data_IF_811568531941
#
_entry.id   IF_811568531941
#
_cell.length_a   1.000
_cell.length_b   1.000
_cell.length_c   1.000
_cell.angle_alpha   90.00
_cell.angle_beta   90.00
_cell.angle_gamma   90.00
#
_symmetry.space_group_name_H-M   'P 1'
#
loop_
_entity.id
_entity.type
_entity.pdbx_description
1 polymer ?
#
# COMPACT_ATOMS: atom_id res chain seq x y z
N UNK A 1 -5.43 -74.88 32.07
CA UNK A 1 -5.88 -73.86 32.67
C UNK A 1 -4.12 -73.21 33.56
N UNK A 2 -3.93 -72.34 32.48
CA UNK A 2 -2.77 -71.30 32.97
C UNK A 2 -1.92 -70.76 32.18
N UNK A 3 -2.41 -69.23 32.01
CA UNK A 3 -2.00 -67.96 30.89
C UNK A 3 -1.26 -67.73 31.66
N UNK A 4 0.29 -67.31 30.97
CA UNK A 4 1.27 -66.37 30.97
C UNK A 4 2.07 -65.50 29.72
N UNK A 5 1.62 -64.10 29.89
CA UNK A 5 2.23 -63.79 28.24
C UNK A 5 4.16 -63.71 28.36
N UNK A 6 4.42 -63.84 27.50
CA UNK A 6 5.60 -63.38 27.47
C UNK A 6 5.82 -62.48 25.92
N UNK A 7 6.28 -61.25 25.45
CA UNK A 7 6.15 -60.46 24.65
C UNK A 7 7.08 -60.75 23.61
N UNK A 8 6.44 -60.72 22.17
CA UNK A 8 7.70 -60.55 21.12
C UNK A 8 8.18 -59.68 20.77
N UNK A 9 9.43 -59.09 20.67
CA UNK A 9 10.18 -58.14 20.41
C UNK A 9 9.99 -58.31 18.42
N UNK A 10 8.69 -57.59 17.97
CA UNK A 10 9.06 -57.03 16.81
C UNK A 10 9.96 -55.72 16.54
N UNK A 11 10.74 -55.91 15.67
CA UNK A 11 12.45 -54.89 15.21
C UNK A 11 11.01 -54.44 13.93
N UNK A 12 10.88 -52.79 14.61
CA UNK A 12 10.40 -52.02 13.44
C UNK A 12 11.65 -51.33 12.89
N UNK A 13 11.50 -52.15 11.96
CA UNK A 13 12.14 -51.06 10.57
C UNK A 13 11.33 -50.11 9.91
N UNK A 14 11.21 -48.88 10.68
CA UNK A 14 10.77 -47.48 10.21
C UNK A 14 11.34 -47.43 8.88
N UNK A 15 10.48 -48.29 8.05
CA UNK A 15 10.65 -47.56 6.20
C UNK A 15 10.00 -46.00 6.65
N UNK A 16 10.77 -45.50 6.02
CA UNK A 16 10.23 -43.97 6.21
C UNK A 16 9.58 -43.94 4.24
N UNK A 17 8.27 -44.15 4.61
CA UNK A 17 7.27 -43.71 3.78
C UNK A 17 7.28 -42.17 4.15
N UNK A 18 8.13 -41.62 2.69
CA UNK A 18 7.89 -40.21 2.66
C UNK A 18 6.74 -40.32 1.68
N UNK A 19 5.78 -40.12 2.60
CA UNK A 19 4.88 -40.08 1.71
C UNK A 19 4.59 -38.59 0.97
N UNK A 20 5.55 -38.66 -0.22
CA UNK A 20 5.31 -37.45 -1.38
C UNK A 20 3.84 -37.55 -1.05
N UNK A 21 3.71 -36.03 -0.10
CA UNK A 21 2.34 -35.34 -0.74
C UNK A 21 2.11 -34.71 -2.21
N UNK A 22 1.67 -35.27 -3.13
CA UNK A 22 1.72 -34.91 -4.37
C UNK A 22 1.09 -33.21 -4.44
N UNK A 23 1.70 -32.64 -4.27
CA UNK A 23 1.45 -30.62 -4.60
C UNK A 23 0.68 -30.68 -6.29
N UNK A 24 -0.64 -29.96 -6.05
CA UNK A 24 -0.70 -29.44 -7.39
C UNK A 24 0.37 -28.71 -8.06
N UNK A 25 -0.11 -28.86 -9.72
CA UNK A 25 1.65 -28.45 -10.37
C UNK A 25 0.90 -27.41 -11.18
N UNK A 26 0.85 -26.23 -11.43
CA UNK A 26 0.42 -25.45 -12.33
C UNK A 26 1.47 -24.47 -12.79
N UNK A 27 1.34 -24.28 -14.73
CA UNK A 27 2.40 -24.23 -15.43
C UNK A 27 1.80 -22.99 -15.35
N UNK A 28 3.13 -22.03 -15.47
CA UNK A 28 2.72 -20.45 -15.82
C UNK A 28 4.03 -19.71 -16.99
N UNK A 29 3.56 -18.84 -16.91
CA UNK A 29 4.69 -17.81 -17.78
C UNK A 29 4.71 -16.88 -17.77
N UNK A 30 6.08 -16.38 -17.68
CA UNK A 30 6.00 -14.71 -17.56
C UNK A 30 7.07 -14.28 -18.55
N UNK A 31 7.20 -12.93 -18.79
CA UNK A 31 8.53 -12.53 -19.68
C UNK A 31 9.46 -11.60 -18.81
N UNK A 32 10.60 -11.74 -19.29
CA UNK A 32 11.75 -10.85 -18.58
C UNK A 32 12.24 -10.00 -20.13
N UNK A 33 12.79 -9.34 -19.53
CA UNK A 33 13.22 -7.81 -20.77
C UNK A 33 14.50 -8.02 -20.85
N UNK A 34 15.18 -9.55 -21.28
CA UNK A 34 16.23 -10.08 -21.64
C UNK A 34 16.60 -10.46 -22.86
N UNK A 35 17.84 -10.03 -23.95
CA UNK A 35 17.95 -10.42 -25.19
C UNK A 35 18.27 -11.93 -25.27
N UNK A 36 17.82 -13.30 -26.18
CA UNK A 36 18.24 -14.41 -26.03
C UNK A 36 19.66 -13.92 -27.26
N UNK A 37 19.99 -13.32 -27.74
CA UNK A 37 21.40 -13.22 -28.38
C UNK A 37 22.64 -13.09 -27.42
N UNK A 38 22.24 -12.44 -26.12
CA UNK A 38 23.24 -12.34 -24.85
C UNK A 38 23.54 -13.79 -24.55
N UNK A 39 22.52 -14.87 -24.59
CA UNK A 39 22.71 -15.84 -23.94
C UNK A 39 23.09 -17.05 -25.07
N UNK A 40 23.67 -16.67 -26.34
CA UNK A 40 23.45 -17.80 -27.40
C UNK A 40 25.13 -17.40 -27.40
N UNK A 41 25.77 -16.23 -27.17
CA UNK A 41 27.43 -15.94 -27.35
C UNK A 41 28.10 -16.51 -26.71
N UNK A 42 28.06 -17.71 -25.43
CA UNK A 42 28.70 -18.48 -24.73
C UNK A 42 28.34 -19.37 -24.28
N UNK A 43 29.73 -20.11 -23.79
CA UNK A 43 29.18 -22.33 -24.38
C UNK A 43 27.77 -22.17 -23.57
N UNK A 44 26.80 -22.79 -24.16
CA UNK A 44 25.29 -22.54 -24.18
C UNK A 44 24.96 -23.06 -23.33
N UNK A 45 25.06 -24.31 -22.51
CA UNK A 45 24.79 -24.94 -20.95
C UNK A 45 25.04 -24.18 -20.03
N UNK A 46 25.84 -23.24 -19.85
CA UNK A 46 26.79 -23.06 -18.45
C UNK A 46 25.58 -21.23 -18.13
N UNK A 47 25.44 -20.56 -19.27
CA UNK A 47 24.87 -19.39 -19.16
C UNK A 47 22.91 -19.55 -19.16
N UNK A 48 22.38 -20.87 -19.79
CA UNK A 48 21.11 -21.30 -19.65
C UNK A 48 21.07 -21.67 -17.76
N UNK A 49 21.87 -22.37 -17.82
CA UNK A 49 21.66 -22.84 -16.05
C UNK A 49 21.92 -22.10 -15.26
N UNK A 50 22.76 -20.89 -15.43
CA UNK A 50 22.69 -19.92 -14.60
C UNK A 50 21.33 -19.12 -14.92
N UNK A 51 20.82 -18.87 -15.45
CA UNK A 51 19.53 -18.01 -16.08
C UNK A 51 18.54 -18.74 -14.81
N UNK A 52 18.21 -19.78 -15.27
CA UNK A 52 17.10 -20.78 -15.22
C UNK A 52 17.22 -20.80 -13.67
N UNK A 53 18.74 -21.06 -13.04
CA UNK A 53 18.78 -20.99 -11.31
C UNK A 53 18.59 -19.60 -10.62
N UNK A 54 18.52 -18.47 -11.25
CA UNK A 54 18.86 -17.13 -10.87
C UNK A 54 16.94 -16.98 -10.85
N UNK A 55 16.00 -17.34 -11.91
CA UNK A 55 14.79 -17.41 -11.74
C UNK A 55 14.27 -17.96 -11.07
N UNK A 56 14.77 -19.56 -10.74
CA UNK A 56 14.09 -20.22 -9.72
C UNK A 56 14.40 -19.67 -8.21
N UNK A 57 15.37 -19.02 -8.19
CA UNK A 57 15.55 -18.65 -6.89
C UNK A 57 14.74 -17.46 -6.35
N UNK A 58 14.72 -16.42 -7.69
CA UNK A 58 14.41 -15.21 -7.70
C UNK A 58 12.36 -15.87 -6.90
N UNK A 59 12.37 -16.34 -7.41
CA UNK A 59 10.43 -17.09 -7.21
C UNK A 59 10.63 -18.08 -6.19
N UNK A 60 11.67 -18.45 -5.79
CA UNK A 60 11.36 -19.65 -3.90
C UNK A 60 11.64 -18.68 -3.36
N UNK A 61 12.57 -17.03 -3.21
CA UNK A 61 12.71 -16.04 -2.92
C UNK A 61 11.28 -15.61 -2.14
N UNK A 62 10.03 -15.28 -3.20
CA UNK A 62 9.22 -14.41 -2.89
C UNK A 62 8.12 -15.57 -2.22
N UNK A 63 8.26 -17.11 -2.34
CA UNK A 63 7.13 -18.25 -1.65
C UNK A 63 8.12 -18.50 -0.06
N UNK A 64 9.51 -17.81 -0.21
CA UNK A 64 10.14 -18.41 1.16
C UNK A 64 9.38 -18.50 2.49
N UNK A 65 7.86 -17.86 2.89
CA UNK A 65 7.04 -17.58 3.82
C UNK A 65 6.14 -18.34 4.22
N UNK A 66 5.86 -18.60 2.78
CA UNK A 66 4.95 -19.54 2.31
C UNK A 66 4.30 -21.04 2.74
N UNK A 67 4.01 -21.29 3.80
CA UNK A 67 3.90 -22.55 3.56
C UNK A 67 3.00 -23.75 2.88
N UNK A 68 1.99 -23.00 2.08
CA UNK A 68 1.70 -23.86 0.78
C UNK A 68 2.37 -24.05 -0.46
N UNK A 69 3.67 -22.75 -0.40
CA UNK A 69 4.30 -23.79 -1.47
C UNK A 69 4.97 -24.55 -1.73
N UNK A 70 5.51 -25.64 -2.35
CA UNK A 70 6.42 -26.54 -2.30
C UNK A 70 7.49 -26.13 -3.32
N UNK A 71 7.36 -26.37 -4.75
CA UNK A 71 8.77 -25.53 -5.43
C UNK A 71 8.33 -25.17 -6.70
N UNK A 72 9.19 -24.53 -7.65
CA UNK A 72 9.48 -23.93 -8.32
C UNK A 72 10.17 -24.79 -9.82
N UNK A 73 10.15 -25.14 -10.54
CA UNK A 73 10.74 -25.36 -12.29
C UNK A 73 10.29 -24.85 -13.02
N UNK A 74 11.56 -24.35 -14.13
CA UNK A 74 11.68 -23.50 -15.06
C UNK A 74 11.78 -24.82 -16.22
N UNK A 75 10.17 -24.70 -17.26
CA UNK A 75 10.57 -26.00 -18.07
C UNK A 75 11.23 -25.31 -19.83
N UNK A 76 10.78 -24.23 -20.09
CA UNK A 76 11.94 -24.00 -21.41
C UNK A 76 11.96 -22.43 -21.10
N UNK A 77 12.95 -21.40 -22.02
CA UNK A 77 12.69 -19.80 -22.71
C UNK A 77 12.09 -19.94 -23.83
N UNK A 78 11.92 -19.04 -24.07
CA UNK A 78 11.08 -19.14 -25.58
C UNK A 78 11.64 -17.84 -26.57
N UNK A 79 12.02 -17.10 -27.13
CA UNK A 79 11.45 -15.86 -27.87
C UNK A 79 10.17 -15.29 -27.90
N UNK A 80 10.23 -14.08 -27.63
CA UNK A 80 8.59 -13.61 -27.94
C UNK A 80 8.83 -13.03 -29.45
N UNK A 81 8.05 -13.16 -29.91
CA UNK A 81 7.53 -13.03 -31.36
C UNK A 81 7.63 -12.14 -31.58
N UNK A 82 8.25 -11.13 -32.88
CA UNK A 82 8.07 -9.57 -33.28
C UNK A 82 6.68 -9.63 -34.01
N UNK A 83 6.02 -8.29 -33.34
CA UNK A 83 4.43 -7.77 -34.11
C UNK A 83 5.54 -7.12 -35.33
N UNK A 84 4.60 -6.71 -36.50
CA UNK A 84 4.71 -6.05 -37.57
C UNK A 84 5.05 -4.52 -37.11
N UNK A 85 5.37 -4.15 -36.04
CA UNK A 85 5.23 -2.82 -36.36
C UNK A 85 6.33 -2.01 -35.26
N UNK A 86 7.52 -3.23 -34.42
CA UNK A 86 8.70 -2.57 -33.42
C UNK A 86 9.47 -3.25 -34.07
N UNK A 87 10.19 -2.18 -34.82
CA UNK A 87 12.24 -2.83 -34.98
C UNK A 87 12.27 -2.27 -33.89
N UNK A 88 13.05 -3.14 -32.78
CA UNK A 88 14.17 -3.30 -31.73
C UNK A 88 13.33 -3.85 -30.10
N UNK A 89 14.28 -4.76 -29.82
CA UNK A 89 13.66 -5.66 -28.75
C UNK A 89 13.16 -7.03 -28.44
N UNK A 90 13.84 -7.73 -28.96
CA UNK A 90 13.15 -9.67 -28.62
C UNK A 90 13.43 -9.66 -26.96
N UNK A 91 12.22 -9.66 -25.88
CA UNK A 91 12.10 -10.08 -24.59
C UNK A 91 12.35 -12.36 -24.83
N UNK A 92 12.15 -12.55 -23.62
CA UNK A 92 12.65 -14.15 -23.64
C UNK A 92 10.85 -14.36 -22.68
N UNK A 93 10.21 -15.42 -22.85
CA UNK A 93 9.08 -16.20 -22.22
C UNK A 93 9.86 -17.06 -20.97
N UNK A 94 9.76 -17.39 -19.99
CA UNK A 94 9.85 -18.06 -19.16
C UNK A 94 9.19 -19.30 -18.92
N UNK A 95 8.88 -20.00 -19.14
CA UNK A 95 7.30 -21.48 -19.06
C UNK A 95 7.78 -22.04 -17.83
N UNK A 96 7.21 -22.27 -16.73
CA UNK A 96 7.61 -22.93 -15.41
C UNK A 96 6.01 -23.43 -14.95
N UNK A 97 6.82 -24.50 -14.32
CA UNK A 97 6.11 -25.22 -12.99
C UNK A 97 5.81 -24.82 -11.84
N UNK A 98 4.88 -25.04 -10.88
CA UNK A 98 4.46 -24.01 -9.71
C UNK A 98 4.09 -25.08 -8.93
N UNK A 99 4.64 -25.63 -7.71
CA UNK A 99 4.10 -26.87 -7.24
C UNK A 99 3.43 -26.06 -5.92
N UNK A 100 2.12 -26.40 -5.66
CA UNK A 100 1.78 -26.21 -4.45
C UNK A 100 1.03 -27.22 -3.37
N UNK A 101 1.08 -27.45 -1.81
CA UNK A 101 -0.02 -28.65 -1.25
C UNK A 101 -1.17 -28.13 -1.23
N UNK A 102 -1.96 -27.34 -1.15
CA UNK A 102 -3.42 -26.96 -1.40
C UNK A 102 -3.70 -25.91 -2.15
N UNK A 103 -4.94 -26.85 -3.25
CA UNK A 103 -5.15 -26.25 -3.84
C UNK A 103 -5.73 -25.14 -4.32
N UNK A 104 -7.11 -24.84 -2.43
CA UNK A 104 -7.95 -23.71 -2.46
C UNK A 104 -7.20 -22.31 -1.70
N UNK A 105 -5.77 -23.09 -1.37
CA UNK A 105 -5.18 -21.84 -1.21
C UNK A 105 -4.37 -20.70 -2.27
N UNK A 106 -3.85 -21.95 -3.13
CA UNK A 106 -3.29 -21.42 -4.60
C UNK A 106 -3.55 -19.86 -4.91
N UNK A 107 -4.74 -19.46 -4.48
CA UNK A 107 -5.06 -17.71 -5.20
C UNK A 107 -4.08 -17.18 -4.33
N UNK A 108 -4.28 -17.05 -2.93
CA UNK A 108 -3.72 -16.42 -1.92
C UNK A 108 -2.28 -16.58 -2.38
N UNK A 109 -1.52 -17.76 -2.17
CA UNK A 109 0.05 -17.79 -2.78
C UNK A 109 0.05 -17.06 -3.48
N UNK A 110 -0.18 -16.87 -4.79
CA UNK A 110 0.27 -16.53 -5.90
C UNK A 110 0.39 -15.02 -6.31
N UNK A 111 -0.59 -14.26 -5.30
CA UNK A 111 -1.49 -12.91 -5.22
C UNK A 111 0.62 -11.56 -5.32
N UNK A 112 1.54 -12.46 -4.75
CA UNK A 112 2.51 -12.21 -4.03
C UNK A 112 3.21 -12.22 -5.58
N UNK A 113 3.61 -13.42 -6.15
CA UNK A 113 3.84 -13.23 -7.35
C UNK A 113 3.43 -12.22 -8.56
N UNK A 114 2.35 -12.36 -8.15
CA UNK A 114 1.57 -11.49 -9.46
C UNK A 114 1.84 -10.09 -8.83
N UNK A 115 1.92 -9.04 -8.16
CA UNK A 115 2.57 -8.29 -7.30
C UNK A 115 3.41 -7.61 -7.70
N UNK A 116 4.46 -8.55 -7.47
CA UNK A 116 6.21 -8.55 -7.79
C UNK A 116 5.99 -8.19 -9.39
N UNK A 117 5.61 -9.22 -10.91
CA UNK A 117 5.75 -9.30 -11.72
C UNK A 117 5.34 -7.79 -12.07
N UNK A 118 3.55 -7.65 -11.51
CA UNK A 118 3.65 -6.34 -11.70
C UNK A 118 4.28 -5.04 -11.70
N UNK A 119 5.31 -5.29 -10.63
CA UNK A 119 5.79 -3.71 -10.19
C UNK A 119 7.16 -3.88 -11.55
N UNK A 120 7.63 -4.74 -12.06
CA UNK A 120 8.36 -5.09 -13.35
C UNK A 120 9.76 -5.74 -13.01
N UNK A 121 10.09 -6.16 -11.80
CA UNK A 121 11.07 -6.73 -11.08
C UNK A 121 11.29 -8.07 -10.57
N UNK A 122 11.84 -8.80 -11.01
CA UNK A 122 11.65 -10.28 -10.50
C UNK A 122 13.02 -10.75 -9.61
N UNK A 123 13.38 -9.52 -8.55
CA UNK A 123 14.80 -9.73 -7.77
C UNK A 123 15.20 -8.33 -8.42
N UNK A 124 16.32 -8.88 -9.22
CA UNK A 124 17.20 -8.12 -10.05
C UNK A 124 17.33 -8.61 -11.50
N UNK A 125 16.14 -9.18 -12.03
CA UNK A 125 15.63 -9.55 -13.14
C UNK A 125 14.25 -8.92 -13.61
N UNK A 126 14.66 -7.81 -14.67
CA UNK A 126 13.12 -6.65 -14.97
C UNK A 126 12.75 -7.85 -15.56
N UNK A 127 11.28 -7.31 -15.52
CA UNK A 127 10.20 -8.33 -16.27
C UNK A 127 9.08 -7.40 -16.68
N UNK A 128 8.69 -7.99 -17.77
CA UNK A 128 6.98 -7.08 -18.32
C UNK A 128 6.41 -7.53 -17.30
N UNK A 129 5.78 -5.64 -17.14
CA UNK A 129 4.54 -5.72 -16.32
C UNK A 129 3.46 -6.47 -16.50
N UNK A 130 2.77 -7.03 -15.83
CA UNK A 130 1.79 -8.12 -16.08
C UNK A 130 1.46 -8.82 -17.15
N UNK A 131 2.65 -9.51 -17.15
CA UNK A 131 3.12 -10.64 -17.76
C UNK A 131 3.04 -12.28 -17.73
N UNK A 132 2.71 -12.05 -16.19
CA UNK A 132 2.37 -13.10 -15.60
C UNK A 132 0.92 -14.16 -15.75
N UNK A 133 1.04 -15.31 -16.61
CA UNK A 133 0.06 -16.05 -16.76
C UNK A 133 0.04 -17.49 -15.87
N UNK A 134 -1.17 -18.01 -15.47
CA UNK A 134 -1.59 -18.77 -15.01
C UNK A 134 -2.42 -20.17 -15.86
N UNK A 135 -2.14 -21.10 -16.41
CA UNK A 135 -3.29 -21.72 -17.34
C UNK A 135 -3.73 -22.52 -16.22
N UNK A 136 -4.07 -23.13 -15.54
CA UNK A 136 -4.84 -23.89 -14.96
C UNK A 136 -5.00 -23.46 -13.44
N UNK A 137 -6.04 -22.35 -13.11
CA UNK A 137 -6.78 -21.57 -12.70
C UNK A 137 -7.79 -21.20 -13.25
N UNK A 138 -8.82 -21.21 -12.96
CA UNK A 138 -10.35 -20.81 -13.59
C UNK A 138 -9.93 -19.40 -14.39
N UNK A 139 -10.78 -19.05 -14.95
CA UNK A 139 -10.52 -17.88 -15.83
C UNK A 139 -10.97 -16.88 -14.27
N UNK A 140 -10.81 -16.83 -13.64
CA UNK A 140 -10.16 -15.96 -12.72
C UNK A 140 -10.13 -14.39 -14.42
N UNK A 141 -11.48 -14.00 -14.59
CA UNK A 141 -10.95 -13.12 -14.89
C UNK A 141 -9.57 -12.49 -15.62
N UNK A 142 -9.12 -12.61 -16.81
CA UNK A 142 -7.84 -11.55 -17.09
C UNK A 142 -7.94 -10.36 -16.34
N UNK A 143 -9.06 -9.58 -16.36
CA UNK A 143 -9.26 -8.59 -15.30
C UNK A 143 -9.65 -9.43 -13.78
N UNK A 144 -8.88 -9.68 -13.06
CA UNK A 144 -8.46 -9.48 -11.50
C UNK A 144 -8.35 -7.94 -11.13
N UNK A 145 -9.22 -7.53 -10.18
CA UNK A 145 -8.99 -5.60 -10.77
C UNK A 145 -7.53 -5.07 -10.51
N UNK A 146 -7.31 -4.82 -11.15
CA UNK A 146 -6.86 -3.42 -10.94
C UNK A 146 -6.93 -3.33 -9.42
N UNK A 147 -6.38 -3.79 -8.33
CA UNK A 147 -6.39 -3.22 -7.09
C UNK A 147 -6.17 -1.51 -7.27
N UNK A 148 -6.95 -0.95 -8.44
CA UNK A 148 -6.88 0.51 -8.32
C UNK A 148 -6.78 1.36 -7.55
N UNK A 149 -6.00 1.49 -6.72
CA UNK A 149 -6.07 2.14 -5.52
C UNK A 149 -7.11 1.84 -4.36
N UNK A 150 -6.68 0.53 -4.00
CA UNK A 150 -6.96 -0.14 -2.68
C UNK A 150 -5.84 0.43 -1.91
N UNK A 151 -6.28 0.31 -0.73
CA UNK A 151 -4.85 0.13 0.76
C UNK A 151 -4.84 -1.46 0.69
N UNK A 152 -3.33 -1.74 1.16
CA UNK A 152 -2.93 -2.81 1.67
C UNK A 152 -3.96 -3.60 2.80
N UNK A 153 -4.37 -4.39 2.84
CA UNK A 153 -4.74 -5.45 3.88
C UNK A 153 -4.45 -5.50 5.29
N UNK A 154 -5.47 -5.73 6.45
CA UNK A 154 -4.57 -5.56 7.89
C UNK A 154 -5.00 -4.02 8.62
N UNK A 155 -5.07 -3.96 10.17
CA UNK A 155 -5.52 -3.10 10.86
C UNK A 155 -3.94 -2.61 11.37
N UNK A 156 -3.56 -0.83 10.88
CA UNK A 156 -2.90 -0.43 10.86
C UNK A 156 -2.91 1.39 10.96
N UNK A 157 -2.17 1.90 11.32
CA UNK A 157 -1.98 3.77 11.18
C UNK A 157 -1.33 4.12 10.24
N UNK A 158 -1.52 5.73 9.89
CA UNK A 158 -0.69 6.33 9.37
C UNK A 158 -0.40 7.63 9.93
N UNK A 159 0.77 8.34 9.63
CA UNK A 159 0.67 10.11 9.98
C UNK A 159 -0.72 10.65 9.29
N UNK A 160 -1.22 11.15 9.62
CA UNK A 160 -2.74 12.66 9.46
C UNK A 160 -1.76 13.39 8.67
N UNK A 161 -2.13 13.19 7.14
CA UNK A 161 -1.98 15.09 7.10
C UNK A 161 -2.72 16.20 7.16
N UNK A 162 -2.32 17.31 7.20
CA UNK A 162 -3.31 18.33 7.03
C UNK A 162 -4.38 18.34 6.49
N UNK A 163 -4.30 17.87 4.69
CA UNK A 163 -5.40 17.65 3.54
C UNK A 163 -6.58 16.32 4.57
N UNK A 164 -6.29 15.85 5.67
CA UNK A 164 -6.99 14.61 6.20
C UNK A 164 -6.72 13.25 6.05
N UNK A 165 -7.18 12.47 6.14
CA UNK A 165 -7.10 10.84 6.04
C UNK A 165 -7.30 10.13 4.64
N UNK A 166 -6.94 9.56 3.90
CA UNK A 166 -7.02 9.31 2.56
C UNK A 166 -8.09 8.95 2.43
N UNK A 167 -9.43 8.40 2.87
CA UNK A 167 -10.34 8.49 2.59
C UNK A 167 -11.48 8.56 4.23
N UNK A 168 -13.00 8.53 3.79
CA UNK A 168 -13.78 8.53 4.77
C UNK A 168 -13.74 7.30 5.67
N UNK A 169 -13.66 6.06 5.31
CA UNK A 169 -13.61 4.45 6.38
C UNK A 169 -12.25 4.90 7.41
N UNK A 170 -11.38 5.72 7.34
CA UNK A 170 -10.52 5.94 8.52
C UNK A 170 -11.22 6.44 9.43
N UNK A 171 -10.93 6.01 10.68
CA UNK A 171 -10.71 6.54 11.85
C UNK A 171 -9.57 7.53 12.29
N UNK A 172 -10.02 8.95 12.93
CA UNK A 172 -8.91 9.89 13.42
C UNK A 172 -8.97 9.36 14.65
N UNK A 173 -7.80 9.64 15.35
CA UNK A 173 -7.41 10.04 16.88
C UNK A 173 -6.21 10.76 16.89
N UNK A 174 -5.87 11.17 18.17
CA UNK A 174 -4.67 11.75 17.93
C UNK A 174 -3.98 11.48 19.45
N UNK A 175 -2.06 12.13 19.97
CA UNK A 175 -1.87 12.16 21.06
C UNK A 175 -1.73 13.31 21.17
N UNK A 176 -1.89 14.05 22.32
CA UNK A 176 -0.74 14.96 22.70
C UNK A 176 -0.11 14.71 23.34
N UNK A 177 1.45 14.98 23.65
CA UNK A 177 2.36 14.81 24.19
C UNK A 177 3.24 15.90 24.93
N UNK A 178 3.15 15.73 26.64
CA UNK A 178 3.26 17.04 27.20
C UNK A 178 4.93 16.86 27.13
N UNK A 179 5.39 17.66 27.02
CA UNK A 179 7.31 17.38 26.44
C UNK A 179 7.26 18.55 27.20
N UNK A 180 9.13 18.77 27.64
CA UNK A 180 10.07 19.36 28.70
C UNK A 180 9.23 21.01 28.28
N UNK A 181 8.92 21.76 29.35
CA UNK A 181 8.88 22.95 29.51
C UNK A 181 10.29 24.39 29.62
N UNK A 182 10.82 23.74 30.17
CA UNK A 182 12.45 24.50 30.43
C UNK A 182 13.70 24.48 29.24
N UNK A 183 13.42 25.38 28.41
CA UNK A 183 14.69 25.61 27.60
C UNK A 183 14.18 24.66 26.08
N UNK A 184 12.78 24.41 26.24
CA UNK A 184 11.59 23.22 24.73
C UNK A 184 12.59 23.28 23.46
N UNK A 185 13.22 22.25 23.03
CA UNK A 185 13.28 22.30 21.99
C UNK A 185 12.65 21.69 20.60
N UNK A 186 11.19 21.18 20.85
CA UNK A 186 9.81 20.52 20.47
C UNK A 186 9.99 21.81 18.37
N UNK A 187 10.03 20.61 17.54
CA UNK A 187 10.60 20.99 16.48
C UNK A 187 9.51 20.67 15.44
N UNK A 188 9.18 21.27 14.26
CA UNK A 188 8.71 20.29 12.85
C UNK A 188 9.72 21.03 11.83
N UNK A 189 9.28 19.90 10.74
CA UNK A 189 10.21 20.73 9.10
C UNK A 189 8.89 22.04 8.68
N UNK A 190 9.78 23.22 8.50
CA UNK A 190 9.12 24.21 7.53
C UNK A 190 8.26 23.86 7.03
N UNK A 191 7.12 24.41 7.14
CA UNK A 191 5.86 24.13 6.42
C UNK A 191 5.82 22.48 6.04
N UNK A 192 5.72 21.93 7.21
CA UNK A 192 5.53 20.35 7.51
C UNK A 192 3.52 20.54 6.74
N UNK A 193 3.26 19.41 6.32
CA UNK A 193 1.76 18.60 6.08
C UNK A 193 1.36 17.68 7.17
N UNK A 194 1.97 17.65 8.81
CA UNK A 194 1.48 17.26 9.47
C UNK A 194 0.72 17.92 10.10
N UNK A 195 -0.61 17.12 10.44
CA UNK A 195 -1.77 17.45 10.76
C UNK A 195 -1.51 17.29 12.66
N UNK A 196 -1.84 18.46 13.08
CA UNK A 196 -2.01 18.67 14.86
C UNK A 196 -1.06 19.81 15.12
N UNK A 197 -0.06 20.18 16.40
CA UNK A 197 0.39 21.68 16.57
C UNK A 197 1.54 21.13 17.50
N UNK A 198 2.72 22.07 17.13
CA UNK A 198 3.75 21.51 17.85
C UNK A 198 4.12 23.25 18.32
N UNK A 199 3.72 23.28 20.25
CA UNK A 199 4.06 24.56 20.84
C UNK A 199 5.47 23.82 21.80
N UNK A 200 5.75 25.44 22.78
CA UNK A 200 6.38 25.06 23.68
C UNK A 200 5.99 23.61 24.85
N UNK A 201 4.73 23.51 25.00
CA UNK A 201 4.42 22.78 25.67
C UNK A 201 4.33 21.45 25.62
N UNK A 202 4.13 21.20 24.47
CA UNK A 202 3.98 19.68 23.82
C UNK A 202 3.78 19.69 22.26
N UNK A 203 3.45 18.18 22.16
CA UNK A 203 3.28 17.92 20.57
C UNK A 203 1.93 17.53 20.66
N UNK A 204 0.74 17.80 19.32
CA UNK A 204 -0.41 16.92 19.62
C UNK A 204 -0.04 16.22 18.02
N UNK A 205 0.03 14.79 18.21
CA UNK A 205 0.37 13.53 17.07
C UNK A 205 -1.04 13.60 16.64
N UNK A 206 -1.42 13.59 15.68
CA UNK A 206 -2.77 12.99 14.45
C UNK A 206 -2.25 11.53 13.78
N UNK A 207 -3.51 11.41 13.90
CA UNK A 207 -3.36 9.71 13.56
C UNK A 207 -5.06 9.44 12.49
N UNK A 208 -4.53 8.35 11.42
CA UNK A 208 -5.38 7.81 10.40
C UNK A 208 -5.18 6.43 10.97
N UNK A 209 -5.83 6.09 11.33
CA UNK A 209 -6.07 4.30 11.62
C UNK A 209 -7.11 3.48 10.33
N UNK A 210 -6.45 2.97 9.84
CA UNK A 210 -7.80 1.94 8.87
C UNK A 210 -7.64 0.59 9.61
N UNK A 211 -8.68 0.20 9.66
CA UNK A 211 -9.50 -0.91 10.36
C UNK A 211 -10.48 -1.81 8.92
N UNK A 212 -9.21 -2.86 8.57
CA UNK A 212 -10.09 -3.62 7.71
C UNK A 212 -9.81 -5.15 7.92
N UNK A 213 -11.29 -5.42 8.16
CA UNK A 213 -11.57 -7.19 8.19
C UNK A 213 -11.62 -7.98 6.91
N UNK A 214 -11.71 -7.39 5.65
CA UNK A 214 -11.78 -8.15 4.10
C UNK A 214 -10.76 -9.65 4.46
N UNK A 215 -11.54 -10.26 3.57
CA UNK A 215 -10.67 -11.46 4.21
C UNK A 215 -9.85 -11.85 2.54
N UNK A 216 -9.98 -10.50 1.38
CA UNK A 216 -8.89 -10.92 0.70
C UNK A 216 -7.59 -9.73 1.37
N UNK A 217 -6.36 -10.60 1.27
CA UNK A 217 -4.79 -9.90 1.65
C UNK A 217 -4.23 -9.72 0.36
N UNK A 218 -4.42 -7.98 0.66
CA UNK A 218 -3.40 -7.28 -0.09
C UNK A 218 -2.37 -7.02 0.63
N UNK A 219 -1.34 -7.76 0.05
CA UNK A 219 0.14 -7.52 1.28
C UNK A 219 0.77 -6.03 0.88
N UNK A 220 0.95 -5.49 2.23
CA UNK A 220 2.22 -4.65 1.63
C UNK A 220 3.69 -4.90 0.99
N UNK A 221 3.81 -4.01 -0.11
CA UNK A 221 4.84 -3.90 -1.09
C UNK A 221 6.09 -3.64 -0.20
N UNK A 222 7.40 -4.69 -0.63
CA UNK A 222 8.83 -4.62 -0.12
C UNK A 222 9.27 -3.09 -0.14
N UNK A 223 9.46 -2.65 0.62
CA UNK A 223 10.42 -1.44 0.98
C UNK A 223 11.30 -1.32 2.05
N UNK A 224 11.35 0.16 3.07
CA UNK A 224 12.13 0.65 3.31
C UNK A 224 11.64 1.77 3.73
N UNK A 225 10.27 0.85 5.09
CA UNK A 225 9.41 2.30 5.59
C UNK A 225 8.59 1.24 6.62
N UNK A 226 8.04 2.42 7.67
CA UNK A 226 7.29 1.77 8.39
C UNK A 226 5.71 2.37 8.43
N UNK A 227 5.16 2.15 9.70
CA UNK A 227 3.51 2.25 10.15
C UNK A 227 3.25 2.28 10.93
N UNK A 228 2.30 2.55 11.84
CA UNK A 228 1.50 2.14 13.12
C UNK A 228 1.09 0.93 13.34
N UNK A 229 1.51 0.14 14.04
CA UNK A 229 0.88 -0.94 14.45
C UNK A 229 -0.55 -1.11 15.07
N UNK A 230 -1.48 -1.71 14.51
CA UNK A 230 -3.38 -1.36 15.42
C UNK A 230 -3.16 -3.25 15.38
N UNK A 231 -4.39 -3.29 16.29
CA UNK A 231 -4.90 -4.76 16.22
C UNK A 231 -3.90 -6.07 16.30
N UNK A 232 -2.87 -5.66 17.38
CA UNK A 232 -2.00 -6.43 18.34
C UNK A 232 -1.35 -7.15 17.38
N UNK A 233 -1.12 -7.41 16.53
CA UNK A 233 -0.28 -7.86 14.88
C UNK A 233 -0.20 -7.26 14.08
N UNK A 234 1.16 -6.80 13.56
CA UNK A 234 1.31 -6.69 12.23
C UNK A 234 0.91 -6.79 10.92
N UNK A 235 0.35 -5.79 9.87
CA UNK A 235 0.46 -6.65 8.45
C UNK A 235 1.52 -7.38 7.89
N UNK A 236 0.49 -8.29 6.94
CA UNK A 236 1.76 -9.41 6.32
C UNK A 236 2.94 -9.00 5.56
N UNK A 237 4.12 -9.35 6.21
CA UNK A 237 4.86 -8.98 5.79
C UNK A 237 5.78 -7.49 6.04
N UNK A 238 5.52 -6.89 7.32
CA UNK A 238 5.65 -5.57 7.91
C UNK A 238 6.31 -6.82 9.53
N UNK A 239 7.47 -5.83 10.09
CA UNK A 239 7.81 -6.24 11.38
C UNK A 239 7.98 -5.35 12.30
N UNK A 240 7.03 -5.94 13.97
CA UNK A 240 7.04 -4.99 14.66
C UNK A 240 8.50 -4.48 15.02
N UNK A 241 8.21 -3.02 15.86
CA UNK A 241 9.02 -2.61 16.62
C UNK A 241 8.46 -1.37 17.20
N UNK A 242 9.05 -0.83 18.32
CA UNK A 242 8.50 0.46 19.56
C UNK A 242 9.69 1.08 19.56
N UNK A 243 8.51 2.27 19.82
CA UNK A 243 9.65 3.63 20.37
C UNK A 243 9.04 4.66 22.01
N UNK A 244 9.64 4.41 22.70
CA UNK A 244 9.28 5.04 23.87
C UNK A 244 10.04 6.39 24.15
N UNK A 245 9.01 7.31 24.82
CA UNK A 245 9.30 8.56 24.46
C UNK A 245 8.56 8.52 26.35
N UNK A 246 10.28 9.27 27.13
CA UNK A 246 9.27 9.75 28.44
C UNK A 246 8.87 11.16 28.29
N UNK A 247 8.33 11.30 28.20
CA UNK A 247 7.34 12.34 28.36
C UNK A 247 7.59 13.03 29.97
N UNK A 248 7.25 14.46 30.09
CA UNK A 248 7.85 15.25 30.94
C UNK A 248 6.41 14.45 32.60
N UNK A 249 7.39 14.69 33.44
CA UNK A 249 6.22 14.29 34.61
C UNK A 249 5.54 15.56 35.65
N UNK A 250 6.29 16.62 35.11
CA UNK A 250 5.77 17.78 36.21
C UNK A 250 4.34 18.20 35.73
N UNK A 251 3.74 18.06 36.82
CA UNK A 251 2.27 18.32 37.28
C UNK A 251 1.95 20.05 36.29
N UNK A 252 3.30 20.74 36.41
CA UNK A 252 3.04 22.45 35.89
C UNK A 252 1.99 22.60 34.92
N UNK A 253 2.43 21.66 33.35
CA UNK A 253 1.25 22.44 32.23
C UNK A 253 0.56 21.18 31.66
N UNK A 254 0.05 21.13 30.60
CA UNK A 254 -1.33 20.33 29.96
C UNK A 254 -0.87 19.09 29.92
N UNK A 255 -1.43 17.93 30.63
CA UNK A 255 -1.25 17.09 30.85
C UNK A 255 -1.13 16.13 29.30
N UNK A 256 -0.44 14.82 29.25
CA UNK A 256 -0.87 13.89 28.41
C UNK A 256 -2.05 13.58 27.99
N UNK A 257 -3.01 13.59 27.00
CA UNK A 257 -4.11 13.66 26.60
C UNK A 257 -4.37 12.53 25.34
N UNK A 258 -5.49 12.20 25.11
CA UNK A 258 -5.15 11.18 23.88
C UNK A 258 -7.09 11.15 23.89
N UNK A 259 -7.33 10.85 22.09
CA UNK A 259 -8.42 10.60 22.11
C UNK A 259 -8.67 9.68 20.55
N UNK A 260 -9.90 9.61 19.84
CA UNK A 260 -10.32 8.81 19.03
C UNK A 260 -9.49 7.37 18.55
N UNK A 261 -9.41 7.04 17.66
CA UNK A 261 -8.29 5.72 17.48
C UNK A 261 -7.09 6.19 16.97
N UNK A 262 -6.43 5.17 17.97
CA UNK A 262 -4.86 5.86 18.44
C UNK A 262 -4.15 4.32 18.06
N UNK A 263 -2.97 4.39 17.72
CA UNK A 263 -1.87 2.94 17.35
C UNK A 263 -2.02 2.45 18.94
N UNK A 264 -1.63 1.07 18.54
CA UNK A 264 -1.36 0.13 19.61
C UNK A 264 -0.22 1.10 20.48
N UNK A 265 -0.49 0.74 21.85
CA UNK A 265 0.38 1.54 22.76
C UNK A 265 -0.01 1.22 23.90
N UNK A 266 1.33 2.46 24.76
CA UNK A 266 0.69 2.53 26.26
C UNK A 266 0.72 4.09 26.62
N UNK A 267 -0.23 4.85 26.70
CA UNK A 267 -0.18 6.10 27.13
C UNK A 267 -0.78 6.63 28.34
N UNK A 268 -0.05 6.54 29.47
CA UNK A 268 0.21 6.85 30.65
C UNK A 268 1.08 8.09 31.13
N UNK A 269 1.70 8.14 31.64
CA UNK A 269 2.33 9.30 32.13
C UNK A 269 3.17 9.41 30.78
N UNK A 270 4.10 8.42 30.81
CA UNK A 270 5.23 7.85 29.44
C UNK A 270 4.14 7.50 28.10
N UNK A 271 4.82 8.03 26.87
CA UNK A 271 4.22 6.73 25.79
C UNK A 271 5.17 5.67 25.15
N UNK A 272 4.34 5.16 24.78
CA UNK A 272 4.87 4.17 23.85
C UNK A 272 4.11 3.76 22.91
N UNK A 273 4.38 3.97 21.54
CA UNK A 273 4.09 3.71 20.29
C UNK A 273 4.82 2.28 19.30
N UNK A 274 4.00 1.68 19.02
CA UNK A 274 4.27 0.20 18.41
C UNK A 274 4.33 0.52 16.63
N UNK A 275 5.33 0.27 16.29
CA UNK A 275 5.23 0.61 14.59
C UNK A 275 5.17 -0.95 13.89
N UNK A 276 5.14 -0.99 12.62
CA UNK A 276 5.34 -2.27 11.54
C UNK A 276 6.15 -1.85 10.43
N UNK A 277 7.45 -2.25 10.63
CA UNK A 277 8.06 -1.61 9.40
C UNK A 277 8.52 -3.03 8.54
N UNK A 278 8.98 -2.10 7.10
CA UNK A 278 9.19 -2.97 5.55
C UNK A 278 10.71 -2.92 5.70
N UNK A 279 11.25 -3.84 5.97
CA UNK A 279 12.75 -3.85 6.45
C UNK A 279 13.81 -4.90 5.19
N UNK A 280 13.00 -4.55 3.72
CA UNK A 280 13.10 -5.51 2.71
C UNK A 280 13.25 -4.93 2.09
N UNK A 281 14.11 -4.64 0.73
CA UNK A 281 14.50 -3.84 -0.68
C UNK A 281 14.85 -2.71 -0.65
N UNK A 282 15.07 -1.93 -1.58
CA UNK A 282 15.54 -0.41 -1.58
C UNK A 282 14.34 0.93 -1.72
N UNK A 283 15.10 1.36 -1.22
CA UNK A 283 14.09 2.86 -0.89
C UNK A 283 13.62 3.44 -2.47
N UNK A 284 15.04 3.18 -3.27
CA UNK A 284 14.43 3.73 -4.48
C UNK A 284 14.28 3.37 -5.01
N UNK A 285 13.34 1.90 -5.20
CA UNK A 285 12.54 1.29 -5.48
C UNK A 285 10.99 1.53 -5.87
N UNK A 286 10.40 2.08 -6.81
CA UNK A 286 8.83 2.51 -6.47
C UNK A 286 7.91 1.58 -6.05
N UNK A 287 6.87 1.83 -4.70
CA UNK A 287 6.29 0.89 -4.41
C UNK A 287 4.77 1.39 -5.12
N UNK A 288 3.41 0.54 -5.57
CA UNK A 288 2.47 0.72 -5.64
C UNK A 288 1.21 0.79 -4.31
N UNK A 289 0.85 2.41 -3.92
CA UNK A 289 -0.18 2.35 -3.40
C UNK A 289 -0.85 3.10 -3.72
N UNK A 290 -2.16 3.23 -3.23
CA UNK A 290 -3.52 4.29 -3.60
C UNK A 290 -2.76 5.91 -3.83
N UNK A 291 -2.99 6.78 -5.02
CA UNK A 291 -2.98 7.35 -5.50
C UNK A 291 -3.83 8.69 -5.13
N UNK A 292 -4.95 8.47 -4.72
CA UNK A 292 -5.87 9.66 -4.98
C UNK A 292 -5.68 10.55 -3.77
N UNK A 293 -5.34 10.38 -3.07
CA UNK A 293 -5.08 11.28 -1.95
C UNK A 293 -3.88 11.17 -0.95
N UNK A 294 -3.29 12.27 -0.50
CA UNK A 294 -2.07 12.84 0.18
C UNK A 294 -2.38 11.69 1.21
N UNK A 295 -0.87 10.46 1.35
CA UNK A 295 -0.18 10.27 2.50
C UNK A 295 0.73 10.30 3.40
N UNK A 296 1.08 9.78 4.53
CA UNK A 296 2.40 9.59 4.91
C UNK A 296 2.53 8.24 5.26
N UNK A 297 4.29 7.86 4.68
CA UNK A 297 5.02 6.68 5.07
C UNK A 297 5.57 7.38 6.40
N UNK A 298 6.74 6.49 7.23
CA UNK A 298 7.42 6.81 7.92
C UNK A 298 8.73 6.55 7.78
N UNK A 299 10.33 7.13 7.77
CA UNK A 299 11.14 6.51 7.33
C UNK A 299 11.63 5.33 7.51
N UNK A 300 12.51 4.87 7.09
CA UNK A 300 12.74 3.63 8.39
C UNK A 300 14.55 3.41 7.44
N UNK A 301 15.81 3.33 8.43
CA UNK A 301 16.43 2.99 7.97
C UNK A 301 17.70 4.14 7.17
N UNK A 302 17.14 5.12 7.00
CA UNK A 302 17.51 6.03 6.37
C UNK A 302 17.04 7.29 6.38
N UNK A 303 17.23 8.81 6.10
CA UNK A 303 16.84 9.84 5.86
C UNK A 303 15.73 9.76 4.24
N UNK A 304 16.06 9.01 3.40
CA UNK A 304 15.74 8.51 2.14
C UNK A 304 14.42 7.84 2.53
N UNK A 305 13.54 8.69 1.75
CA UNK A 305 12.09 8.42 1.46
C UNK A 305 11.94 7.11 0.33
N UNK A 306 11.30 5.93 1.09
CA UNK A 306 10.66 4.87 -0.04
C UNK A 306 10.08 5.58 -1.49
N UNK A 307 10.60 5.04 -2.28
CA UNK A 307 9.52 5.98 -3.51
C UNK A 307 8.30 5.07 -3.78
N UNK A 308 7.14 6.33 -3.67
CA UNK A 308 5.92 5.42 -4.27
C UNK A 308 5.73 6.08 -5.44
N UNK A 309 5.06 5.12 -6.37
CA UNK A 309 4.34 5.68 -7.99
C UNK A 309 3.45 6.24 -7.62
N UNK A 310 4.14 6.88 -8.97
CA UNK A 310 2.88 8.23 -8.84
C UNK A 310 2.51 9.54 -8.32
N UNK A 311 3.66 9.75 -6.93
CA UNK A 311 3.73 10.26 -6.00
C UNK A 311 5.15 11.45 -5.67
N UNK A 312 4.76 12.44 -5.80
CA UNK A 312 6.18 12.99 -5.78
C UNK A 312 6.30 13.40 -3.88
N UNK A 313 7.54 13.28 -3.32
CA UNK A 313 7.84 12.87 -2.01
C UNK A 313 8.68 14.05 -1.39
N UNK A 314 8.04 14.09 -0.38
CA UNK A 314 8.73 15.40 0.60
C UNK A 314 9.26 14.56 2.07
N UNK A 315 10.55 14.83 2.30
CA UNK A 315 10.98 14.47 3.80
C UNK A 315 10.28 15.50 5.17
N UNK A 316 10.03 15.38 5.99
CA UNK A 316 9.74 15.88 7.26
C UNK A 316 10.15 14.99 7.93
N UNK A 317 9.88 15.90 9.55
CA UNK A 317 9.91 15.61 10.93
C UNK A 317 9.39 15.80 12.08
N UNK A 318 9.02 15.11 12.67
CA UNK A 318 8.68 15.85 14.41
C UNK A 318 10.07 15.91 15.14
N UNK A 319 10.50 16.46 15.97
CA UNK A 319 11.26 16.30 17.08
C UNK A 319 10.57 16.73 18.72
N UNK A 320 10.61 15.68 19.16
CA UNK A 320 10.05 15.89 20.59
C UNK A 320 11.02 16.20 21.63
N UNK A 321 11.06 16.84 22.25
CA UNK A 321 11.75 17.57 23.46
C UNK A 321 11.33 16.83 24.75
N UNK A 322 12.22 15.57 24.79
CA UNK A 322 11.85 14.27 26.16
C UNK A 322 12.15 15.04 27.22
N UNK A 323 11.78 14.42 28.56
CA UNK A 323 11.93 14.65 29.79
C UNK A 323 13.90 14.66 30.23
N UNK A 324 14.71 15.66 30.45
CA UNK A 324 16.14 15.85 30.47
C UNK A 324 16.68 15.54 31.65
N UNK A 325 15.98 15.16 33.05
CA UNK A 325 16.27 14.41 34.16
C UNK A 325 16.17 13.14 34.02
N UNK A 326 16.87 12.67 34.25
CA UNK A 326 16.93 10.64 34.09
C UNK A 326 16.18 10.16 33.14
N UNK A 327 16.13 10.86 31.75
CA UNK A 327 15.26 10.23 30.70
C UNK A 327 15.41 8.83 30.46
N UNK A 328 14.31 7.97 30.16
CA UNK A 328 14.04 6.31 30.00
C UNK A 328 13.67 6.33 28.47
N UNK A 329 13.77 7.17 27.20
CA UNK A 329 13.92 7.33 26.52
C UNK A 329 14.43 5.88 25.92
N UNK A 330 13.68 5.21 24.93
CA UNK A 330 14.32 4.05 24.48
C UNK A 330 13.23 3.42 23.21
N UNK A 331 13.94 2.75 22.27
CA UNK A 331 13.58 2.06 21.23
C UNK A 331 13.78 0.57 20.65
N UNK A 332 13.10 -0.02 20.17
CA UNK A 332 13.44 -1.13 19.65
C UNK A 332 14.65 -1.40 18.48
N UNK A 333 15.17 -2.28 18.22
CA UNK A 333 16.07 -2.87 16.81
C UNK A 333 15.49 -2.14 15.83
N UNK A 334 14.33 -2.36 15.33
CA UNK A 334 13.16 -1.88 14.49
C UNK A 334 12.63 -0.58 14.99
N UNK A 335 13.09 0.47 14.00
CA UNK A 335 12.02 1.83 14.63
C UNK A 335 12.16 2.42 13.43
N UNK A 336 11.01 3.82 13.35
CA UNK A 336 11.57 4.75 12.84
C UNK A 336 13.18 5.47 12.50
N UNK A 337 13.00 5.61 11.51
CA UNK A 337 14.90 6.43 11.56
C UNK A 337 14.53 7.96 12.11
N UNK A 338 16.16 7.85 12.82
CA UNK A 338 15.72 9.38 13.63
C UNK A 338 15.98 8.89 15.17
N UNK A 339 15.15 7.56 15.33
CA UNK A 339 15.18 7.73 16.84
C UNK A 339 16.29 7.07 17.69
N UNK A 340 17.19 6.88 17.16
CA UNK A 340 19.07 6.38 17.59
C UNK A 340 19.68 7.57 17.23
N UNK A 341 19.07 8.90 16.69
CA UNK A 341 20.40 9.83 16.67
C UNK A 341 20.30 10.91 17.78
N UNK A 342 19.59 11.22 18.86
CA UNK A 342 19.78 11.97 19.90
C UNK A 342 19.15 11.03 20.94
N UNK A 343 20.23 10.62 22.43
CA UNK A 343 19.49 9.90 23.17
C UNK A 343 18.56 10.55 24.17
N UNK A 344 18.68 11.48 24.47
CA UNK A 344 18.04 12.64 25.01
C UNK A 344 16.66 13.06 24.39
N UNK A 345 16.32 12.82 23.44
CA UNK A 345 15.42 13.58 22.23
C UNK A 345 14.57 12.44 21.49
N UNK A 346 13.25 12.30 21.45
CA UNK A 346 13.22 11.74 20.20
C UNK A 346 12.94 12.37 18.60
N UNK A 347 13.34 11.92 17.31
CA UNK A 347 13.01 12.63 16.73
C UNK A 347 12.58 11.59 15.53
N UNK A 348 11.28 11.65 15.02
CA UNK A 348 10.97 10.77 13.52
C UNK A 348 10.97 11.52 12.48
N UNK A 349 11.22 10.75 11.62
CA UNK A 349 11.41 11.13 9.90
C UNK A 349 9.97 10.81 9.03
N UNK A 350 9.27 11.77 8.64
CA UNK A 350 8.21 11.23 8.25
C UNK A 350 8.23 11.34 6.46
N UNK A 351 8.14 10.65 5.83
CA UNK A 351 7.82 10.88 3.79
C UNK A 351 6.18 11.36 3.47
N UNK A 352 5.87 12.44 3.36
CA UNK A 352 4.70 12.87 2.87
C UNK A 352 4.97 12.89 1.20
N UNK A 353 3.70 11.91 0.63
CA UNK A 353 3.69 11.32 -0.40
C UNK A 353 2.40 12.36 -1.28
N UNK A 354 2.51 13.13 -2.25
CA UNK A 354 1.71 14.05 -2.53
C UNK A 354 1.42 13.67 -4.40
N UNK A 355 0.13 13.01 -4.31
CA UNK A 355 -0.43 12.70 -5.97
C UNK A 355 0.07 13.64 -7.52
N UNK A 356 0.55 12.92 -7.96
CA UNK A 356 1.62 13.33 -9.08
C UNK A 356 0.05 14.21 -10.46
N UNK A 357 -0.12 14.82 -10.47
CA UNK A 357 -1.29 15.98 -11.25
C UNK A 357 -1.36 14.70 -13.00
N UNK A 358 -0.28 14.39 -13.13
CA UNK A 358 0.00 13.45 -14.51
C UNK A 358 -1.39 12.29 -14.56
N UNK A 359 -1.54 11.37 -13.68
CA UNK A 359 -2.52 10.25 -13.54
C UNK A 359 -3.69 10.76 -14.64
N UNK A 360 -4.34 11.73 -14.01
CA UNK A 360 -5.96 11.59 -14.29
C UNK A 360 -6.08 12.08 -15.91
N UNK A 361 -5.63 12.25 -16.40
CA UNK A 361 -5.28 12.27 -17.88
C UNK A 361 -5.01 11.39 -18.66
N UNK A 362 -4.35 10.52 -18.76
CA UNK A 362 -4.32 9.16 -19.15
C UNK A 362 -5.47 8.53 -19.42
N UNK A 363 -6.09 8.19 -18.23
CA UNK A 363 -7.31 7.28 -18.16
C UNK A 363 -8.81 7.97 -18.95
N UNK A 364 -8.87 9.11 -19.48
CA UNK A 364 -9.96 9.94 -20.26
C UNK A 364 -10.40 9.28 -21.66
N UNK A 365 -8.61 10.06 -22.17
CA UNK A 365 -8.15 9.36 -23.56
C UNK A 365 -8.38 8.15 -24.14
N UNK A 366 -8.12 6.93 -22.85
CA UNK A 366 -8.50 5.64 -23.32
C UNK A 366 -10.13 4.89 -23.25
N UNK A 367 -10.72 5.96 -22.88
CA UNK A 367 -12.32 5.38 -23.30
C UNK A 367 -12.83 6.37 -24.26
N UNK A 368 -12.63 7.13 -24.46
CA UNK A 368 -13.31 8.23 -25.59
C UNK A 368 -13.01 7.24 -27.02
N UNK A 369 -11.85 6.82 -27.40
CA UNK A 369 -11.43 5.70 -28.40
C UNK A 369 -12.05 4.44 -28.84
N UNK A 370 -12.92 4.24 -27.67
CA UNK A 370 -13.19 2.64 -27.43
C UNK A 370 -14.98 2.64 -27.98
N UNK A 371 -15.16 4.10 -27.77
CA UNK A 371 -16.76 4.26 -28.15
C UNK A 371 -17.13 4.59 -29.47
N UNK A 372 -15.91 5.06 -30.43
CA UNK A 372 -15.96 5.49 -31.23
C UNK A 372 -15.95 4.43 -32.60
N UNK A 373 -15.44 3.19 -32.41
CA UNK A 373 -15.56 1.95 -33.19
C UNK A 373 -16.57 1.25 -33.47
N UNK A 374 -17.81 0.99 -32.51
CA UNK A 374 -19.04 -0.07 -32.76
C UNK A 374 -20.18 0.37 -33.10
N UNK A 375 -20.27 1.69 -34.43
CA UNK A 375 -21.43 1.78 -34.78
C UNK A 375 -21.08 1.86 -36.22
N UNK A 376 -21.06 1.02 -36.78
CA UNK A 376 -21.61 1.07 -38.21
C UNK A 376 -21.31 -0.68 -39.38
N UNK A 377 -22.57 -1.93 -38.78
CA UNK A 377 -22.86 -2.46 -39.77
C UNK A 377 -23.94 -3.17 -39.22
N UNK A 378 -24.96 -3.25 -40.87
CA UNK A 378 -26.07 -3.95 -40.68
C UNK A 378 -27.54 -2.93 -40.48
N UNK A 379 -28.59 -2.80 -41.10
CA UNK A 379 -28.98 -3.17 -42.52
C UNK A 379 -29.60 -2.76 -42.63
N UNK A 380 -30.16 -2.76 -44.25
CA UNK A 380 -31.36 -1.93 -44.65
C UNK A 380 -32.73 -2.54 -44.61
N UNK A 381 -33.78 -1.83 -44.35
CA UNK A 381 -35.01 -2.62 -45.19
C UNK A 381 -36.01 -1.22 -44.70
N UNK A 382 -36.37 -0.73 -45.60
CA UNK A 382 -37.10 0.41 -46.52
C UNK A 382 -39.34 -0.48 -47.00
N UNK A 383 -39.96 -0.06 -46.20
CA UNK A 383 -40.58 0.58 -46.97
C UNK A 383 -41.67 1.52 -46.62
N UNK A 384 -41.59 2.75 -47.77
CA UNK A 384 -43.09 3.59 -48.06
C UNK A 384 -44.32 4.19 -47.27
N UNK A 385 -43.79 5.52 -47.34
CA UNK A 385 -45.37 6.54 -47.15
C UNK A 385 -46.61 5.73 -46.78
N UNK A 386 -46.89 6.82 -46.18
CA UNK A 386 -48.82 7.54 -45.69
C UNK A 386 -48.79 8.60 -44.95
N UNK A 387 -49.13 9.96 -46.28
CA UNK A 387 -49.48 11.02 -45.42
C UNK A 387 -50.90 11.22 -44.36
N UNK A 388 -51.01 11.86 -43.32
CA UNK A 388 -52.45 12.83 -43.26
C UNK A 388 -52.40 13.54 -42.32
N UNK A 389 -52.73 14.56 -42.55
CA UNK A 389 -53.21 16.08 -41.35
C UNK A 389 -54.63 15.89 -40.82
N UNK A 390 -54.64 16.51 -39.25
CA UNK A 390 -55.31 17.49 -38.73
C UNK A 390 -55.75 17.23 -37.89
N UNK A 391 -55.36 18.21 -36.60
CA UNK A 391 -56.59 19.03 -35.53
C UNK A 391 -57.55 18.54 -34.47
N UNK A 392 -57.13 19.35 -33.63
CA UNK A 392 -58.41 19.54 -32.86
C UNK A 392 -58.65 18.81 -31.47
N UNK A 393 -59.06 18.81 -30.04
CA UNK A 393 -59.04 20.33 -29.27
C UNK A 393 -59.45 19.49 -27.84
N UNK A 394 -58.86 20.70 -27.10
CA UNK A 394 -59.69 20.95 -25.79
C UNK A 394 -59.30 20.37 -24.12
N UNK A 395 -58.58 20.90 -23.49
CA UNK A 395 -59.45 21.08 -22.03
C UNK A 395 -58.65 20.00 -20.87
N UNK A 396 -58.46 20.44 -19.56
CA UNK A 396 -58.73 21.71 -19.09
C UNK A 396 -57.84 21.39 -17.65
N UNK A 397 -57.40 22.37 -17.05
CA UNK A 397 -57.29 22.28 -15.17
C UNK A 397 -55.73 23.37 -14.81
N UNK A 398 -56.14 23.83 -14.64
CA UNK A 398 -56.23 25.35 -13.42
C UNK A 398 -55.37 24.37 -12.15
N UNK A 399 -54.03 25.19 -11.55
CA UNK A 399 -54.14 26.27 -10.26
C UNK A 399 -52.85 25.73 -9.65
N UNK A 400 -51.99 26.92 -9.29
CA UNK A 400 -51.96 27.95 -8.55
C UNK A 400 -51.23 28.73 -7.90
N UNK A 401 -50.81 29.86 -8.39
CA UNK A 401 -49.49 30.58 -8.37
C UNK A 401 -49.33 31.26 -7.25
N UNK A 402 -48.79 30.94 -5.80
CA UNK A 402 -48.65 32.04 -4.91
C UNK A 402 -47.68 32.97 -4.68
N UNK A 403 -48.24 34.41 -4.84
CA UNK A 403 -47.18 35.22 -4.67
C UNK A 403 -46.65 35.36 -3.38
N UNK A 404 -45.20 35.74 -2.94
CA UNK A 404 -44.85 36.72 -1.72
C UNK A 404 -43.71 37.28 -1.96
N UNK A 405 -43.91 38.68 -2.15
CA UNK A 405 -42.84 40.10 -1.91
C UNK A 405 -42.34 40.49 -0.58
N UNK A 406 -40.84 40.47 -0.57
CA UNK A 406 -40.34 41.74 0.24
C UNK A 406 -39.72 42.17 -0.23
N UNK A 407 -39.10 43.46 0.15
CA UNK A 407 -37.96 44.30 -0.10
C UNK A 407 -37.30 45.45 0.22
N UNK A 408 -36.33 46.02 0.18
CA UNK A 408 -35.61 46.71 1.28
C UNK A 408 -34.62 46.62 2.05
N UNK A 409 -33.39 46.46 2.07
CA UNK A 409 -32.26 47.95 2.20
C UNK A 409 -32.11 48.12 3.32
N UNK A 410 -31.08 48.12 3.52
CA UNK A 410 -30.03 49.34 4.29
C UNK A 410 -28.49 49.27 4.68
N UNK A 411 -28.03 49.64 3.81
CA UNK A 411 -26.40 50.30 3.86
C UNK A 411 -26.24 51.32 5.22
N UNK A 412 -25.53 51.10 5.86
CA UNK A 412 -24.59 52.35 6.62
C UNK A 412 -23.12 52.38 6.96
N UNK A 413 -22.68 53.30 6.06
CA UNK A 413 -21.08 53.48 6.48
C UNK A 413 -21.61 55.42 6.43
N UNK A 414 -21.07 55.43 7.46
CA UNK A 414 -19.93 56.80 7.48
C UNK A 414 -19.63 57.69 9.20
N UNK A 415 -18.20 57.46 9.49
CA UNK A 415 -17.62 58.67 9.98
C UNK A 415 -17.66 59.27 11.61
N UNK A 416 -17.03 58.92 12.14
CA UNK A 416 -16.75 60.28 13.19
C UNK A 416 -15.24 60.62 13.15
N UNK A 417 -14.46 61.80 12.14
CA UNK A 417 -13.52 62.10 13.18
C UNK A 417 -13.91 63.73 13.71
N UNK A 418 -13.16 63.83 14.78
CA UNK A 418 -12.67 65.25 15.62
C UNK A 418 -11.22 65.14 16.55
N UNK A 419 -10.95 65.99 16.10
CA UNK A 419 -10.03 66.83 17.37
C UNK A 419 -9.92 66.91 18.57
N UNK A 420 -8.78 67.03 19.42
CA UNK A 420 -8.20 67.89 20.36
C UNK A 420 -9.26 68.75 21.28
N UNK A 421 -8.61 68.70 22.22
CA UNK A 421 -7.95 69.17 23.21
C UNK A 421 -8.24 69.63 24.92
N UNK A 422 -7.17 68.97 25.68
CA UNK A 422 -6.68 69.79 27.07
C UNK A 422 -7.24 68.67 28.07
#
# INVERSE_FOLDING_TARGET
MRISFLVCAMLSCCVVHCDFVEGKIYTSSIIIKQKLQDIRATPALLQFDMIVGNIEKAIRNIFKNDSNFGNVKVMQLREQDANKMSTMQRNIIVDMELSFYNRSRVNGSIENLFSVVQSGALGTIPVQRGSLVMESLPKVSRQMPVFQNEWPSGNYGLPKPRTGCPDRSWREGFRYHDSENAENTNWKSNKSHLSGNVTLHGIRQEFCIHLNTRNEQIPWPRGKYCIYKKGGTCPFGLHEGWVRWDDENSKIDYPNSLGGEVPDGSYGENTVIYFCCSISGKNSDAILLPHKSPFYLIAFGSSECQQVQNHKVTLEYLQFDDEDQGNSNSHSRLAPFGTAQDPYNTRIYYCYYEPSASFDTVTSSSQAQLSASTQEREENLVPTKATRFSKFVTGGGVGIILMSSAVVVVFAGRFTSKDRTR
#
